data_IF_017616107321
#
_entry.id   IF_017616107321
#
_cell.length_a   1.000
_cell.length_b   1.000
_cell.length_c   1.000
_cell.angle_alpha   90.00
_cell.angle_beta   90.00
_cell.angle_gamma   90.00
#
_symmetry.space_group_name_H-M   'P 1'
#
loop_
_entity.id
_entity.type
_entity.pdbx_description
1 polymer ?
#
# COMPACT_ATOMS: atom_id res chain seq x y z
N UNK A 1 -3.42 12.05 10.83
CA UNK A 1 -2.72 13.06 9.63
C UNK A 1 -1.35 12.72 9.14
N UNK A 2 -1.38 12.39 7.91
CA UNK A 2 -0.17 11.97 7.17
C UNK A 2 0.51 12.59 7.07
N UNK A 3 1.77 11.91 7.69
CA UNK A 3 3.14 12.69 7.81
C UNK A 3 4.31 12.49 6.67
N UNK A 4 5.57 13.12 6.41
CA UNK A 4 6.45 12.59 5.41
C UNK A 4 6.93 11.23 6.27
N UNK A 5 6.85 11.11 7.21
CA UNK A 5 7.40 9.91 7.88
C UNK A 5 6.88 8.69 7.55
N UNK A 6 5.37 8.66 7.58
CA UNK A 6 4.17 7.48 6.16
C UNK A 6 5.18 6.86 5.42
N UNK A 7 4.50 8.56 4.23
CA UNK A 7 5.42 8.45 2.87
C UNK A 7 6.57 7.61 3.14
N UNK A 8 7.68 7.61 4.33
CA UNK A 8 8.79 7.29 3.87
C UNK A 8 8.59 5.71 4.01
N UNK A 9 7.67 5.21 5.26
CA UNK A 9 7.67 3.54 5.49
C UNK A 9 6.72 3.09 4.38
N UNK A 10 5.74 4.38 3.33
CA UNK A 10 5.04 3.67 2.21
C UNK A 10 6.10 3.45 1.13
N UNK A 11 7.14 4.41 0.89
CA UNK A 11 8.11 3.71 0.24
C UNK A 11 9.19 2.29 0.17
N UNK A 12 9.69 2.20 1.62
CA UNK A 12 9.82 0.78 2.30
C UNK A 12 9.04 -0.41 1.54
N UNK A 13 7.68 -0.24 2.19
CA UNK A 13 7.01 -1.07 1.90
C UNK A 13 6.82 -1.51 0.11
N UNK A 14 6.78 -0.61 -0.56
CA UNK A 14 6.58 -0.87 -1.77
C UNK A 14 7.99 -1.63 -2.80
N UNK A 15 9.05 -1.14 -1.79
CA UNK A 15 10.58 -2.09 -1.63
C UNK A 15 10.41 -3.35 -1.88
N UNK A 16 8.93 -4.35 -0.91
CA UNK A 16 8.95 -5.14 -0.23
C UNK A 16 8.13 -6.21 -1.25
N UNK A 17 7.22 -4.94 -2.38
CA UNK A 17 6.85 -6.12 -3.12
C UNK A 17 7.28 -7.04 -4.58
N UNK A 18 8.39 -6.68 -3.87
CA UNK A 18 9.63 -7.23 -4.59
C UNK A 18 9.32 -9.18 -4.46
N UNK A 19 8.45 -10.07 -5.19
CA UNK A 19 8.19 -10.98 -4.97
C UNK A 19 9.68 -11.88 -4.81
N UNK A 20 10.81 -11.33 -5.52
CA UNK A 20 12.45 -12.07 -5.51
C UNK A 20 13.12 -11.77 -4.23
N UNK A 21 12.66 -11.00 -3.49
CA UNK A 21 12.93 -10.40 -1.97
C UNK A 21 12.06 -10.82 -0.88
N UNK A 22 11.08 -10.76 -0.95
CA UNK A 22 10.37 -11.73 0.15
C UNK A 22 9.22 -12.52 -0.65
N UNK A 23 9.91 -13.77 -0.74
CA UNK A 23 9.39 -15.01 -1.24
C UNK A 23 7.97 -15.36 -0.16
N UNK A 24 7.08 -15.18 0.76
CA UNK A 24 6.66 -16.03 1.64
C UNK A 24 4.99 -14.95 1.49
N UNK A 25 5.01 -13.54 1.58
CA UNK A 25 3.97 -12.68 1.80
C UNK A 25 3.67 -11.43 1.14
N UNK A 26 3.96 -11.18 -0.27
CA UNK A 26 4.11 -9.92 -1.33
C UNK A 26 2.72 -8.92 -0.56
N UNK A 27 2.45 -7.74 -0.37
CA UNK A 27 1.53 -6.99 0.16
C UNK A 27 0.41 -7.41 -0.94
N UNK A 28 -1.19 -7.69 -0.66
CA UNK A 28 -2.17 -8.42 -1.39
C UNK A 28 -2.93 -6.77 -1.27
N UNK A 29 -4.01 -6.35 -2.33
CA UNK A 29 -5.00 -5.85 -2.29
C UNK A 29 -6.00 -5.93 -0.98
N UNK A 30 -6.05 -4.96 -0.01
CA UNK A 30 -7.11 -4.76 0.95
C UNK A 30 -6.25 -4.81 2.00
N UNK A 31 -4.75 -4.85 2.09
CA UNK A 31 -4.05 -5.29 3.21
C UNK A 31 -3.74 -3.77 3.41
N UNK A 32 -3.33 -3.60 4.58
CA UNK A 32 -2.92 -2.38 5.19
C UNK A 32 -1.21 -2.32 5.33
N UNK A 33 -0.61 -1.15 4.89
CA UNK A 33 0.69 -0.48 4.72
C UNK A 33 0.78 0.85 5.01
N UNK A 34 2.33 1.43 5.31
CA UNK A 34 2.83 2.15 5.86
C UNK A 34 2.20 2.49 7.27
N UNK A 35 2.00 1.46 8.59
CA UNK A 35 1.92 1.50 9.72
C UNK A 35 0.25 1.76 9.75
N UNK A 36 -0.23 1.14 8.79
CA UNK A 36 -1.54 0.79 9.21
C UNK A 36 -2.63 1.93 8.76
N UNK A 37 -1.81 3.27 7.98
CA UNK A 37 -2.41 4.25 7.56
C UNK A 37 -3.02 4.13 6.01
N UNK A 38 -2.70 3.43 5.61
CA UNK A 38 -2.58 3.35 4.42
C UNK A 38 -3.16 1.58 3.63
N UNK A 39 -3.78 1.65 2.86
CA UNK A 39 -4.72 0.43 2.38
C UNK A 39 -4.46 0.52 0.79
N UNK A 40 -4.11 -1.09 0.18
CA UNK A 40 -3.48 -1.32 -0.98
C UNK A 40 -4.97 -1.14 -1.64
N UNK A 41 -4.82 -0.47 -2.85
CA UNK A 41 -6.41 -0.19 -3.78
C UNK A 41 -5.90 -1.36 -4.91
N UNK A 42 -5.06 -1.31 -5.65
CA UNK A 42 -4.54 -2.42 -6.41
C UNK A 42 -3.37 -3.40 -5.72
N UNK A 43 -2.85 -4.64 -6.21
CA UNK A 43 -1.89 -5.02 -6.49
C UNK A 43 -1.10 -4.60 -6.97
N UNK A 44 0.32 -4.66 -6.57
CA UNK A 44 1.34 -4.12 -7.87
C UNK A 44 1.88 -4.60 -9.31
N UNK A 45 1.72 -4.23 -10.14
CA UNK A 45 1.87 -4.43 -11.53
C UNK A 45 3.10 -5.00 -11.57
N UNK A 46 3.53 -6.10 -11.82
CA UNK A 46 5.09 -6.22 -12.72
C UNK A 46 5.23 -5.45 -13.99
N UNK A 47 5.71 -4.13 -13.78
CA UNK A 47 5.96 -3.57 -14.55
C UNK A 47 6.88 -3.94 -15.35
N UNK A 48 6.82 -4.82 -16.86
CA UNK A 48 7.35 -5.66 -17.88
C UNK A 48 8.91 -5.27 -17.58
N UNK A 49 9.41 -3.73 -16.98
CA UNK A 49 10.64 -3.05 -17.15
C UNK A 49 11.35 -3.10 -15.53
N UNK A 50 11.04 -4.24 -14.56
CA UNK A 50 11.13 -4.05 -13.12
C UNK A 50 10.70 -2.89 -12.45
N UNK A 51 9.86 -2.03 -12.72
CA UNK A 51 9.12 -0.70 -12.10
C UNK A 51 8.05 -1.57 -11.36
N UNK A 52 8.28 -1.67 -9.75
CA UNK A 52 7.48 -2.05 -8.75
C UNK A 52 6.64 -0.46 -8.64
N UNK A 53 5.29 -0.96 -8.26
CA UNK A 53 4.32 0.59 -8.44
C UNK A 53 3.41 0.12 -7.38
N UNK A 54 2.79 0.50 -6.39
CA UNK A 54 2.10 -0.21 -5.65
C UNK A 54 0.79 1.68 -5.58
N UNK A 55 -0.22 1.49 -5.53
CA UNK A 55 -1.42 2.28 -5.72
C UNK A 55 -2.38 2.22 -4.50
N UNK A 56 -2.19 3.02 -3.45
CA UNK A 56 -2.36 2.47 -2.21
C UNK A 56 -3.52 4.21 -1.79
N UNK A 57 -4.14 4.14 -0.46
CA UNK A 57 -4.98 4.91 -0.22
C UNK A 57 -4.81 5.23 1.48
N UNK A 58 -5.14 6.36 1.74
CA UNK A 58 -5.10 6.54 3.49
C UNK A 58 -6.34 6.43 3.75
N UNK A 59 -6.37 5.91 5.18
CA UNK A 59 -7.70 5.05 5.56
C UNK A 59 -8.53 6.34 6.08
N UNK A 60 -9.70 6.34 5.81
CA UNK A 60 -10.86 7.46 6.50
C UNK A 60 -10.98 6.98 7.64
N UNK A 61 -11.24 5.39 7.79
CA UNK A 61 -12.18 4.81 8.78
C UNK A 61 -12.33 3.37 8.68
N UNK A 62 -12.86 2.72 9.19
CA UNK A 62 -13.26 0.93 8.99
C UNK A 62 -14.60 1.21 9.02
N UNK A 63 -14.97 -0.18 7.85
CA UNK A 63 -17.02 -0.04 8.39
C UNK A 63 -16.65 -0.64 9.48
N UNK A 64 -18.17 -1.41 9.35
CA UNK A 64 -18.74 -1.88 10.16
C UNK A 64 -18.40 -3.65 10.70
N UNK A 65 -17.22 -4.18 9.58
CA UNK A 65 -16.38 -5.31 9.89
C UNK A 65 -15.27 -5.28 10.00
N UNK A 66 -14.59 -4.17 10.59
CA UNK A 66 -13.46 -3.82 10.58
C UNK A 66 -12.84 -3.17 9.29
N UNK A 67 -13.21 -3.77 8.03
CA UNK A 67 -12.07 -3.64 6.68
C UNK A 67 -12.36 -2.11 6.68
N UNK A 68 -10.31 -2.02 6.52
CA UNK A 68 -10.12 -0.40 6.02
C UNK A 68 -10.93 0.77 4.75
N UNK A 69 -11.67 1.93 5.61
CA UNK A 69 -12.30 2.12 4.54
C UNK A 69 -11.14 3.14 3.67
N UNK A 70 -10.82 3.27 2.31
CA UNK A 70 -9.99 3.88 1.41
C UNK A 70 -10.29 5.29 1.38
N UNK A 71 -9.79 6.34 1.83
CA UNK A 71 -9.99 7.66 0.79
C UNK A 71 -9.48 7.37 -0.43
N UNK A 72 -10.57 7.50 -1.19
CA UNK A 72 -10.28 7.85 -3.05
C UNK A 72 -9.37 8.81 -3.31
N UNK A 73 -9.94 10.05 -2.79
CA UNK A 73 -9.77 11.34 -3.03
C UNK A 73 -8.07 11.14 -2.89
N UNK A 74 -7.70 10.57 -2.42
CA UNK A 74 -6.01 11.14 -2.15
C UNK A 74 -5.02 9.59 -2.19
N UNK A 75 -5.21 8.80 -3.31
CA UNK A 75 -4.80 7.76 -4.33
C UNK A 75 -3.15 8.10 -4.11
N UNK A 76 -2.77 7.63 -3.46
CA UNK A 76 -1.09 7.48 -3.64
C UNK A 76 -0.91 6.82 -4.70
N UNK A 77 0.56 6.51 -5.63
CA UNK A 77 1.17 6.31 -5.97
C UNK A 77 2.27 5.94 -5.71
N UNK A 78 2.93 4.43 -4.74
CA UNK A 78 4.20 4.64 -4.56
C UNK A 78 5.08 3.55 -5.41
#
# INVERSE_FOLDING_TARGET
MVTDQDYRWLAEDVYDVDALKKVDDPPVQGASVGDDKFVILSHPQDMINGMQAMAVAPIKGYDAENKPIPDTSQVVIA
#
